data_IF_950568492767
#
_entry.id   IF_950568492767
#
_cell.length_a   1.000
_cell.length_b   1.000
_cell.length_c   1.000
_cell.angle_alpha   90.00
_cell.angle_beta   90.00
_cell.angle_gamma   90.00
#
_symmetry.space_group_name_H-M   'P 1'
#
loop_
_entity.id
_entity.type
_entity.pdbx_description
1 polymer ?
#
# COMPACT_ATOMS: atom_id res chain seq x y z
N UNK A 1 14.80 -17.44 -12.69
CA UNK A 1 14.54 -18.27 -11.72
C UNK A 1 15.02 -18.31 -10.56
N UNK A 2 14.14 -17.72 -9.38
CA UNK A 2 14.02 -17.07 -8.04
C UNK A 2 13.52 -18.33 -7.13
N UNK A 3 14.26 -17.99 -5.67
CA UNK A 3 13.29 -18.91 -4.49
C UNK A 3 12.15 -18.50 -4.07
N UNK A 4 10.87 -19.16 -3.82
CA UNK A 4 9.92 -18.93 -3.02
C UNK A 4 10.35 -18.61 -1.58
N UNK A 5 9.55 -17.02 -1.46
CA UNK A 5 10.02 -16.51 0.01
C UNK A 5 8.37 -16.77 0.27
N UNK A 6 8.50 -17.04 1.67
CA UNK A 6 7.17 -17.17 2.60
C UNK A 6 7.04 -15.68 3.52
N UNK A 7 6.46 -14.81 3.00
CA UNK A 7 6.88 -12.96 3.41
C UNK A 7 5.37 -12.61 3.34
N UNK A 8 5.35 -11.35 4.22
CA UNK A 8 4.79 -10.14 3.61
C UNK A 8 5.34 -9.25 3.09
N UNK A 9 4.77 -8.71 1.97
CA UNK A 9 4.98 -7.43 0.97
C UNK A 9 4.93 -6.06 1.80
N UNK A 10 6.37 -5.44 1.79
CA UNK A 10 6.07 -3.55 2.12
C UNK A 10 6.66 -2.96 1.47
N UNK A 11 6.58 -1.66 1.43
CA UNK A 11 6.93 -0.96 0.47
C UNK A 11 7.62 -0.27 1.18
N UNK A 12 8.70 0.62 0.58
CA UNK A 12 8.82 2.32 0.98
C UNK A 12 8.93 2.99 -0.53
N UNK A 13 7.59 4.05 -0.37
CA UNK A 13 7.46 5.08 -1.28
C UNK A 13 7.89 6.72 -1.04
N UNK A 14 8.70 7.40 -1.47
CA UNK A 14 9.21 8.20 -1.43
C UNK A 14 9.27 9.12 -1.99
N UNK A 15 9.39 10.65 -1.95
CA UNK A 15 9.77 11.51 -3.45
C UNK A 15 11.39 11.79 -2.80
N UNK A 16 12.09 12.03 -3.54
CA UNK A 16 13.43 12.02 -3.62
C UNK A 16 13.85 13.37 -3.96
N UNK A 17 14.29 14.04 -3.61
CA UNK A 17 15.00 15.80 -4.27
C UNK A 17 16.59 15.27 -4.89
N UNK A 18 17.15 16.25 -5.05
CA UNK A 18 17.79 16.37 -6.17
C UNK A 18 19.40 15.87 -5.14
N UNK A 19 19.32 15.82 -4.01
CA UNK A 19 20.21 16.07 -2.98
C UNK A 19 20.60 14.43 -3.09
N UNK A 20 18.83 13.53 -2.79
CA UNK A 20 18.69 12.54 -2.57
C UNK A 20 18.47 12.15 -1.07
N UNK A 21 17.75 13.29 -0.81
CA UNK A 21 16.96 13.20 0.67
C UNK A 21 15.24 13.14 0.19
N UNK A 22 14.51 11.98 0.78
CA UNK A 22 13.56 12.18 1.14
C UNK A 22 12.75 13.12 1.55
N UNK A 23 11.84 14.02 0.93
CA UNK A 23 11.04 15.14 1.46
C UNK A 23 9.83 14.58 1.10
N UNK A 24 9.38 13.27 1.13
CA UNK A 24 8.04 12.55 1.59
C UNK A 24 8.33 11.21 1.78
N UNK A 25 7.82 10.19 2.64
CA UNK A 25 7.81 8.77 2.75
C UNK A 25 7.14 8.34 3.69
N UNK A 26 6.48 7.22 3.08
CA UNK A 26 5.88 6.44 3.43
C UNK A 26 5.76 4.98 2.81
N UNK A 27 4.15 3.80 3.10
CA UNK A 27 4.72 2.63 2.56
C UNK A 27 3.35 1.99 2.97
N UNK A 28 3.31 0.77 1.87
CA UNK A 28 2.23 0.10 1.72
C UNK A 28 2.39 -1.39 2.18
N UNK A 29 1.50 -1.98 3.04
CA UNK A 29 1.55 -3.45 3.19
C UNK A 29 0.31 -4.37 2.55
N UNK A 30 1.10 -5.29 1.80
CA UNK A 30 0.49 -6.19 0.97
C UNK A 30 0.68 -7.59 1.78
N UNK A 31 -0.33 -8.33 2.58
CA UNK A 31 -0.57 -9.39 3.43
C UNK A 31 -0.62 -10.43 2.43
N UNK A 32 -1.23 -10.83 1.06
CA UNK A 32 -1.70 -11.27 0.00
C UNK A 32 -0.93 -10.99 -1.12
N UNK A 33 -0.23 -12.08 -1.79
CA UNK A 33 0.71 -11.40 -2.48
C UNK A 33 -0.46 -11.19 -3.83
N UNK A 34 -0.26 -10.60 -4.69
CA UNK A 34 -1.30 -10.31 -5.69
C UNK A 34 -0.86 -11.42 -7.13
N UNK A 35 0.08 -12.40 -6.78
CA UNK A 35 -0.33 -13.53 -7.92
C UNK A 35 -1.11 -14.56 -7.28
N UNK A 36 -0.76 -14.61 -5.61
CA UNK A 36 -2.12 -15.55 -4.93
C UNK A 36 -3.64 -15.11 -5.02
N UNK A 37 -3.38 -13.65 -5.11
CA UNK A 37 -5.14 -13.48 -5.13
C UNK A 37 -5.97 -13.11 -6.96
N UNK A 38 -4.78 -13.22 -7.85
CA UNK A 38 -4.97 -13.65 -9.06
C UNK A 38 -5.21 -15.30 -9.38
N UNK A 39 -4.15 -16.04 -9.08
CA UNK A 39 -5.05 -17.15 -9.36
C UNK A 39 -5.19 -18.21 -8.62
N UNK A 40 -6.06 -17.47 -7.36
CA UNK A 40 -7.30 -17.89 -6.46
C UNK A 40 -8.35 -17.87 -6.65
N UNK A 41 -8.38 -15.91 -7.14
CA UNK A 41 -9.47 -15.65 -7.58
C UNK A 41 -9.79 -14.73 -6.54
N UNK A 42 -8.76 -14.48 -5.97
CA UNK A 42 -9.28 -14.02 -4.08
C UNK A 42 -9.66 -12.67 -4.05
N UNK A 43 -10.06 -12.01 -3.33
CA UNK A 43 -10.82 -10.47 -3.20
C UNK A 43 -9.12 -9.98 -3.14
N UNK A 44 -9.35 -8.68 -3.26
CA UNK A 44 -7.87 -8.09 -3.00
C UNK A 44 -7.85 -6.68 -1.76
N UNK A 45 -7.00 -6.75 -0.97
CA UNK A 45 -6.69 -6.19 0.09
C UNK A 45 -5.23 -6.24 0.12
N UNK A 46 -4.92 -4.40 0.89
CA UNK A 46 -3.51 -3.86 1.05
C UNK A 46 -3.99 -2.50 2.28
N UNK A 47 -3.15 -1.99 2.40
CA UNK A 47 -3.04 -0.46 3.30
C UNK A 47 -1.63 0.23 3.35
N UNK A 48 -1.86 1.49 3.12
CA UNK A 48 -0.92 2.52 3.40
C UNK A 48 -0.82 2.32 4.82
N UNK A 49 0.33 2.32 5.62
CA UNK A 49 0.74 2.31 6.83
C UNK A 49 0.56 3.74 7.68
N UNK A 50 -0.38 4.04 8.76
CA UNK A 50 -0.18 5.39 9.69
C UNK A 50 1.34 5.50 9.51
N UNK A 51 2.39 4.88 10.06
CA UNK A 51 3.66 4.44 10.54
C UNK A 51 4.77 4.10 9.89
N UNK A 52 5.83 4.37 8.59
CA UNK A 52 6.34 3.88 8.40
C UNK A 52 7.47 3.02 9.51
N UNK A 53 7.55 1.17 9.17
CA UNK A 53 8.68 0.93 10.06
C UNK A 53 10.22 1.52 10.01
N UNK A 54 10.88 1.43 10.89
CA UNK A 54 12.12 2.11 11.32
C UNK A 54 13.36 1.04 10.54
N UNK A 55 13.29 -0.23 10.18
CA UNK A 55 13.69 -1.40 9.48
C UNK A 55 12.90 -0.45 7.66
N UNK A 56 12.04 -0.86 7.50
CA UNK A 56 11.71 -0.58 5.84
C UNK A 56 12.36 1.00 5.46
N UNK A 57 12.30 1.82 6.51
CA UNK A 57 12.61 3.30 6.00
C UNK A 57 14.18 2.90 6.18
N UNK A 58 15.06 2.39 6.82
CA UNK A 58 16.27 2.12 6.79
C UNK A 58 16.86 1.13 5.32
N UNK A 59 16.08 0.32 5.25
CA UNK A 59 16.26 -0.32 3.41
C UNK A 59 15.94 0.51 2.84
N UNK A 60 14.88 1.28 2.74
CA UNK A 60 14.40 2.25 1.43
C UNK A 60 15.28 3.12 1.32
N UNK A 61 16.12 4.01 2.31
CA UNK A 61 16.85 4.84 2.31
C UNK A 61 18.04 4.62 1.67
N UNK A 62 18.72 3.15 2.53
CA UNK A 62 19.49 2.48 1.99
C UNK A 62 19.51 2.15 0.40
N UNK A 63 18.79 2.06 0.02
CA UNK A 63 18.36 1.51 -1.40
C UNK A 63 18.75 3.17 -2.54
N UNK A 64 17.78 3.85 -1.75
CA UNK A 64 17.86 5.01 -2.71
C UNK A 64 19.68 5.55 -2.49
N UNK A 65 20.12 5.63 -1.52
CA UNK A 65 21.71 5.92 -2.05
C UNK A 65 22.31 5.14 -2.49
N UNK A 66 21.85 3.48 -2.66
CA UNK A 66 22.56 2.24 -3.43
C UNK A 66 22.52 2.47 -5.04
N UNK A 67 21.43 2.89 -5.49
CA UNK A 67 21.09 3.49 -6.82
C UNK A 67 21.52 5.04 -6.80
N UNK A 68 21.74 5.49 -6.53
CA UNK A 68 22.15 7.21 -6.40
C UNK A 68 20.72 7.90 -7.39
N UNK A 69 19.51 7.83 -6.30
CA UNK A 69 18.55 7.93 -6.88
C UNK A 69 18.67 9.71 -6.41
N UNK A 70 17.82 10.20 -7.47
CA UNK A 70 17.66 11.61 -7.50
C UNK A 70 16.51 12.28 -8.08
N UNK A 71 15.85 13.31 -7.88
CA UNK A 71 14.62 13.79 -8.46
C UNK A 71 13.82 13.14 -8.94
N UNK A 72 13.10 11.89 -7.57
CA UNK A 72 12.28 11.05 -8.19
C UNK A 72 11.10 10.62 -7.17
N UNK A 73 10.01 10.35 -8.11
CA UNK A 73 9.14 9.31 -6.77
C UNK A 73 9.46 8.13 -7.14
N UNK A 74 9.64 7.25 -5.84
CA UNK A 74 9.88 5.69 -5.67
C UNK A 74 8.90 4.70 -5.17
N UNK A 75 9.33 3.24 -5.72
CA UNK A 75 8.37 2.76 -4.91
C UNK A 75 9.28 1.26 -4.95
N UNK A 76 9.55 0.97 -3.69
CA UNK A 76 10.31 -0.03 -3.81
C UNK A 76 9.81 -1.11 -3.23
N UNK A 77 9.92 -2.19 -3.05
CA UNK A 77 9.10 -3.18 -2.33
C UNK A 77 10.03 -4.35 -1.44
N UNK A 78 10.08 -4.87 -0.49
CA UNK A 78 10.65 -5.45 0.43
C UNK A 78 9.94 -6.54 0.76
N UNK A 79 10.09 -7.88 1.43
CA UNK A 79 10.11 -9.07 2.01
C UNK A 79 10.01 -8.70 3.63
N UNK A 80 8.91 -8.78 4.42
CA UNK A 80 8.64 -9.19 5.54
C UNK A 80 8.51 -10.95 6.00
N UNK A 81 9.86 -11.46 6.14
CA UNK A 81 9.71 -12.89 6.36
C UNK A 81 8.81 -13.15 7.59
N UNK A 82 7.79 -14.48 7.18
CA UNK A 82 7.22 -14.68 8.15
C UNK A 82 7.38 -15.93 8.82
N UNK A 83 9.02 -16.54 8.50
CA UNK A 83 9.51 -17.39 9.09
C UNK A 83 10.98 -17.60 8.87
N UNK A 84 11.90 -18.31 9.37
CA UNK A 84 13.34 -18.43 9.40
C UNK A 84 13.24 -19.09 8.04
N UNK A 85 14.22 -18.49 7.28
CA UNK A 85 14.46 -19.21 6.01
C UNK A 85 15.57 -19.78 5.34
N UNK A 86 16.61 -20.29 5.28
CA UNK A 86 17.74 -20.67 5.09
C UNK A 86 18.02 -19.81 3.90
N UNK A 87 19.22 -18.76 3.89
CA UNK A 87 20.25 -18.37 3.03
C UNK A 87 19.18 -17.14 2.71
N UNK A 88 17.81 -16.41 3.26
CA UNK A 88 17.28 -15.30 3.20
C UNK A 88 17.43 -14.60 4.63
N UNK A 89 17.03 -15.31 5.64
CA UNK A 89 16.93 -14.34 7.43
C UNK A 89 16.10 -15.16 8.23
N UNK A 90 16.09 -14.60 9.38
CA UNK A 90 14.66 -14.92 10.61
C UNK A 90 13.64 -14.53 9.96
N UNK A 91 12.95 -14.61 10.97
CA UNK A 91 10.94 -14.47 10.96
C UNK A 91 11.38 -12.71 11.12
N UNK A 92 10.86 -11.71 10.33
CA UNK A 92 10.07 -10.67 10.81
C UNK A 92 11.84 -9.81 9.84
N UNK A 93 12.95 -10.65 9.51
CA UNK A 93 13.87 -9.76 8.64
C UNK A 93 12.87 -9.46 7.32
N UNK A 94 13.65 -7.99 6.92
CA UNK A 94 13.85 -7.51 5.29
C UNK A 94 14.58 -8.09 4.67
N UNK A 95 13.64 -8.40 3.47
CA UNK A 95 14.64 -8.69 2.30
C UNK A 95 14.01 -8.34 1.23
N UNK A 96 15.04 -7.49 -0.17
CA UNK A 96 14.68 -6.86 -1.34
C UNK A 96 13.83 -7.65 -2.35
N UNK A 97 13.06 -6.73 -2.75
CA UNK A 97 12.02 -7.85 -3.87
C UNK A 97 12.30 -7.10 -4.73
N UNK A 98 11.64 -5.33 -5.24
CA UNK A 98 11.80 -4.63 -5.88
C UNK A 98 12.21 -3.44 -6.27
N UNK A 99 12.71 -2.98 -7.48
CA UNK A 99 12.88 -1.27 -7.13
C UNK A 99 12.44 -0.68 -8.31
N UNK A 100 11.06 -0.06 -8.15
CA UNK A 100 10.69 0.56 -9.12
C UNK A 100 11.20 2.53 -8.89
N UNK A 101 11.64 2.30 -10.04
CA UNK A 101 11.58 4.38 -10.09
C UNK A 101 10.93 5.02 -10.57
N UNK A 102 9.33 4.82 -10.39
CA UNK A 102 8.08 5.36 -10.52
C UNK A 102 7.49 5.26 -9.22
N UNK A 103 6.28 5.71 -9.31
CA UNK A 103 5.20 6.19 -8.20
C UNK A 103 4.36 4.41 -8.42
N UNK A 104 4.22 4.32 -6.95
CA UNK A 104 3.25 2.67 -7.25
C UNK A 104 2.52 3.37 -7.89
N UNK A 105 1.59 1.95 -8.57
CA UNK A 105 0.05 1.55 -9.14
C UNK A 105 -0.73 2.07 -8.69
N UNK A 106 -2.19 1.99 -9.60
CA UNK A 106 -2.91 1.86 -9.27
C UNK A 106 -3.69 3.15 -8.15
N UNK A 107 -4.59 2.89 -7.04
CA UNK A 107 -5.33 4.06 -6.23
C UNK A 107 -4.23 4.50 -5.16
N UNK A 108 -3.09 3.72 -4.99
CA UNK A 108 -2.01 3.80 -4.13
C UNK A 108 -1.29 5.79 -3.67
N UNK A 109 -1.28 6.08 -5.02
CA UNK A 109 -1.04 7.78 -4.93
C UNK A 109 -2.55 8.95 -4.18
N UNK A 110 -3.19 8.30 -4.23
CA UNK A 110 -4.42 8.50 -4.11
C UNK A 110 -4.90 8.01 -1.94
N UNK A 111 -4.86 7.06 -2.18
CA UNK A 111 -4.59 6.02 -0.72
C UNK A 111 -3.20 7.05 0.13
N UNK A 112 -2.19 7.24 -0.41
CA UNK A 112 -0.86 8.39 0.24
C UNK A 112 -1.76 9.61 0.71
N UNK A 113 -2.34 9.95 -0.40
CA UNK A 113 -3.25 11.23 0.31
C UNK A 113 -3.91 11.40 1.68
N UNK A 114 -4.68 10.10 1.24
CA UNK A 114 -5.88 10.07 2.29
C UNK A 114 -5.20 9.77 3.28
N UNK A 115 -4.33 8.71 3.71
CA UNK A 115 -3.46 8.01 5.02
C UNK A 115 -2.86 9.76 5.31
N UNK A 116 -2.14 10.22 4.66
CA UNK A 116 -1.08 11.44 4.85
C UNK A 116 -1.66 12.64 5.49
N UNK A 117 -3.07 12.94 4.73
CA UNK A 117 -3.80 14.19 4.17
C UNK A 117 -2.89 15.31 3.70
N UNK A 118 -2.85 14.87 2.59
CA UNK A 118 -1.61 15.84 1.65
C UNK A 118 -1.73 15.53 0.20
N UNK A 119 -1.14 15.91 -0.60
CA UNK A 119 -1.14 15.59 -2.14
C UNK A 119 0.16 15.39 -2.62
N UNK A 120 0.50 14.37 -2.78
CA UNK A 120 1.69 13.63 -2.78
C UNK A 120 2.00 13.63 -4.86
N UNK A 121 1.11 14.22 -5.06
CA UNK A 121 1.06 14.98 -6.99
C UNK A 121 1.74 16.16 -7.17
N UNK A 122 1.02 16.80 -5.60
CA UNK A 122 1.67 18.47 -5.73
C UNK A 122 3.40 18.58 -5.05
N UNK A 123 3.34 17.84 -3.89
CA UNK A 123 4.89 17.30 -3.56
C UNK A 123 5.28 17.05 -4.59
N UNK A 124 5.07 15.87 -5.47
CA UNK A 124 6.60 15.84 -6.32
C UNK A 124 6.62 16.59 -7.35
N UNK A 125 4.91 17.23 -7.74
CA UNK A 125 5.38 18.69 -8.95
C UNK A 125 6.13 19.91 -8.63
N UNK A 126 6.38 20.11 -7.06
CA UNK A 126 6.77 20.79 -6.19
C UNK A 126 8.80 20.26 -6.75
N UNK A 127 8.68 18.95 -5.98
CA UNK A 127 10.21 18.34 -5.95
C UNK A 127 10.59 18.95 -7.66
N UNK A 128 10.19 18.50 -8.27
CA UNK A 128 10.56 18.93 -9.78
C UNK A 128 11.07 20.16 -10.05
N UNK A 129 9.43 21.06 -9.45
CA UNK A 129 10.11 22.26 -10.36
C UNK A 129 11.18 23.37 -9.36
N UNK A 130 11.22 23.25 -7.76
CA UNK A 130 11.54 23.78 -7.33
C UNK A 130 12.92 22.96 -5.87
N UNK A 131 13.06 21.64 -6.23
CA UNK A 131 13.54 20.76 -5.14
C UNK A 131 13.23 20.60 -3.90
N UNK A 132 12.21 21.15 -4.04
CA UNK A 132 11.69 20.92 -2.19
C UNK A 132 9.98 21.52 -2.41
N UNK A 133 9.33 20.95 -1.15
CA UNK A 133 7.69 21.34 -1.03
C UNK A 133 7.35 22.37 0.53
N UNK A 134 6.27 22.69 0.08
CA UNK A 134 5.79 23.62 1.54
C UNK A 134 4.80 22.56 1.70
N UNK A 135 4.68 22.24 1.20
CA UNK A 135 3.08 21.04 1.92
C UNK A 135 3.89 20.01 2.76
N UNK A 136 3.04 19.86 4.31
CA UNK A 136 3.11 19.45 5.21
C UNK A 136 2.00 18.11 5.65
N UNK A 137 2.43 16.56 5.54
CA UNK A 137 1.52 15.60 5.76
C UNK A 137 0.59 16.35 7.24
N UNK A 138 -0.44 16.10 7.10
CA UNK A 138 -1.09 15.67 8.25
C UNK A 138 -1.18 15.05 9.23
N UNK A 139 -2.27 15.09 10.32
CA UNK A 139 -2.53 13.50 11.15
C UNK A 139 -2.81 12.68 10.40
N UNK A 140 -1.80 11.48 10.21
CA UNK A 140 -1.48 10.25 9.11
C UNK A 140 -2.50 9.40 10.23
N UNK A 141 -2.84 8.34 9.13
CA UNK A 141 -3.91 7.33 9.78
C UNK A 141 -3.61 6.42 8.64
N UNK A 142 -4.37 4.96 9.29
CA UNK A 142 -4.12 3.52 8.25
C UNK A 142 -4.93 3.92 6.78
N UNK A 143 -4.82 4.03 4.95
CA UNK A 143 -5.93 3.75 4.37
C UNK A 143 -5.67 2.31 3.76
N UNK A 144 -6.55 1.48 4.09
CA UNK A 144 -7.04 0.36 3.50
C UNK A 144 -7.94 0.40 2.36
N UNK A 145 -7.02 -0.49 1.19
CA UNK A 145 -8.14 -1.03 0.01
C UNK A 145 -8.38 -2.46 0.30
N UNK A 146 -9.65 -2.44 0.10
CA UNK A 146 -10.38 -3.49 -0.57
C UNK A 146 -11.09 -3.81 -1.64
N UNK A 147 -10.35 -4.91 -2.35
CA UNK A 147 -11.38 -5.50 -3.66
C UNK A 147 -12.20 -6.00 -3.78
N UNK A 148 -13.41 -6.43 -3.93
CA UNK A 148 -14.03 -7.19 -3.64
C UNK A 148 -14.23 -8.05 -5.03
N UNK A 149 -14.24 -9.58 -5.65
CA UNK A 149 -15.24 -10.11 -6.41
C UNK A 149 -16.51 -10.14 -6.60
N UNK A 150 -16.98 -9.98 -7.84
CA UNK A 150 -18.41 -10.12 -8.14
C UNK A 150 -19.06 -11.90 -8.11
N UNK A 151 -20.18 -12.46 -8.04
CA UNK A 151 -19.80 -13.83 -7.64
C UNK A 151 -19.64 -14.84 -6.60
N UNK A 152 -19.19 -13.56 -5.04
CA UNK A 152 -18.85 -14.31 -3.94
C UNK A 152 -20.08 -13.72 -3.03
N UNK A 153 -20.58 -14.47 -2.57
CA UNK A 153 -21.92 -13.86 -1.61
C UNK A 153 -21.89 -13.43 -0.18
N UNK A 154 -21.10 -11.96 -0.04
CA UNK A 154 -20.42 -11.29 1.15
C UNK A 154 -21.78 -10.78 1.68
N UNK A 155 -21.47 -11.46 3.44
CA UNK A 155 -22.65 -11.26 4.56
C UNK A 155 -22.92 -9.73 4.59
N UNK A 156 -21.87 -8.91 4.51
CA UNK A 156 -22.43 -7.43 4.25
C UNK A 156 -22.54 -6.45 2.98
N UNK A 157 -23.43 -6.76 2.20
CA UNK A 157 -23.77 -5.84 1.49
C UNK A 157 -23.05 -4.89 0.92
N UNK A 158 -22.76 -4.04 0.01
CA UNK A 158 -22.72 -2.71 -0.96
C UNK A 158 -22.88 -2.01 0.28
N UNK A 159 -24.87 -1.31 0.24
CA UNK A 159 -25.24 -0.63 1.29
C UNK A 159 -25.19 -1.06 2.34
N UNK A 160 -24.72 -2.19 3.34
CA UNK A 160 -24.15 -2.48 4.79
C UNK A 160 -22.84 -1.71 5.29
N UNK A 161 -21.56 -2.28 4.17
CA UNK A 161 -20.66 -1.30 4.17
C UNK A 161 -20.40 0.24 4.37
N UNK A 162 -21.15 0.87 2.89
CA UNK A 162 -21.06 2.21 2.92
C UNK A 162 -21.92 3.06 4.23
N UNK A 163 -23.28 2.38 4.77
CA UNK A 163 -23.57 2.76 6.35
C UNK A 163 -22.79 2.74 7.18
N UNK A 164 -22.23 1.72 7.05
CA UNK A 164 -21.55 1.16 8.23
C UNK A 164 -20.39 1.89 8.73
N UNK A 165 -19.57 2.57 7.55
CA UNK A 165 -18.31 2.40 7.03
C UNK A 165 -18.08 4.79 6.84
N UNK A 166 -19.51 4.76 6.67
CA UNK A 166 -19.75 6.14 5.75
C UNK A 166 -18.49 7.35 6.41
N UNK A 167 -18.21 7.02 7.48
CA UNK A 167 -17.13 8.21 7.97
C UNK A 167 -16.09 7.99 7.62
N UNK A 168 -15.83 6.61 7.60
CA UNK A 168 -14.27 6.41 7.16
C UNK A 168 -13.82 6.15 5.81
N UNK A 169 -15.00 5.71 4.96
CA UNK A 169 -14.97 5.67 2.89
C UNK A 169 -14.40 6.83 2.76
N UNK A 170 -13.37 6.96 1.67
CA UNK A 170 -13.00 8.12 0.84
C UNK A 170 -13.26 7.85 -0.52
N UNK A 171 -13.58 6.60 -0.81
CA UNK A 171 -13.90 6.50 -2.36
C UNK A 171 -14.73 5.03 -2.14
N UNK A 172 -15.44 4.43 -3.14
CA UNK A 172 -16.34 3.09 -3.17
C UNK A 172 -16.49 3.45 -4.67
N UNK A 173 -16.12 2.58 -5.33
CA UNK A 173 -16.53 2.24 -6.63
C UNK A 173 -16.17 0.67 -8.05
N UNK A 174 -17.01 0.82 -9.02
CA UNK A 174 -17.00 -0.35 -9.64
C UNK A 174 -15.79 -0.40 -10.45
N UNK A 175 -14.83 -1.31 -10.82
CA UNK A 175 -13.94 -1.53 -12.09
C UNK A 175 -14.43 -2.14 -13.20
N UNK A 176 -13.71 -1.63 -14.21
CA UNK A 176 -13.85 -2.26 -15.33
C UNK A 176 -12.87 -3.61 -15.18
N UNK A 177 -13.74 -4.56 -15.95
CA UNK A 177 -13.53 -6.10 -15.77
C UNK A 177 -11.76 -6.33 -16.08
N UNK A 178 -11.13 -5.36 -17.25
CA UNK A 178 -9.88 -5.53 -17.03
C UNK A 178 -8.96 -5.43 -16.02
N UNK A 179 -9.20 -4.41 -15.07
CA UNK A 179 -8.49 -4.36 -13.68
C UNK A 179 -9.51 -5.09 -12.59
N UNK A 180 -10.39 -5.64 -13.22
CA UNK A 180 -11.15 -6.20 -12.01
C UNK A 180 -10.06 -8.32 -11.26
N UNK A 181 -9.04 -8.49 -12.20
CA UNK A 181 -8.40 -9.86 -12.20
C UNK A 181 -7.08 -9.43 -10.73
N UNK A 182 -6.57 -8.30 -11.11
CA UNK A 182 -5.87 -7.55 -10.04
C UNK A 182 -6.63 -7.15 -8.57
N UNK A 183 -7.78 -6.21 -8.54
CA UNK A 183 -8.06 -5.21 -7.96
C UNK A 183 -9.71 -5.31 -7.20
N UNK A 184 -10.35 -6.23 -7.71
CA UNK A 184 -11.58 -7.22 -7.44
C UNK A 184 -12.31 -5.75 -8.74
N UNK A 185 -13.94 -6.66 -8.36
CA UNK A 185 -14.87 -5.87 -9.34
C UNK A 185 -15.22 -3.98 -8.07
N UNK A 186 -15.59 -4.17 -7.30
CA UNK A 186 -16.28 -3.27 -6.31
C UNK A 186 -15.17 -3.09 -5.42
N UNK A 187 -14.51 -1.92 -5.24
CA UNK A 187 -13.56 -1.57 -4.78
C UNK A 187 -14.52 -0.69 -3.21
N UNK A 188 -13.49 -0.52 -2.31
CA UNK A 188 -13.16 0.67 -1.34
C UNK A 188 -12.42 0.88 -0.68
N UNK A 189 -12.47 2.20 -0.66
CA UNK A 189 -10.92 2.83 0.23
C UNK A 189 -11.41 3.46 1.62
N UNK A 190 -10.44 2.90 2.50
CA UNK A 190 -11.23 4.02 3.73
C UNK A 190 -9.96 4.38 4.36
N UNK A 191 -10.08 5.05 6.03
CA UNK A 191 -9.28 5.42 6.44
C UNK A 191 -9.32 5.31 7.89
N UNK A 192 -8.30 5.00 8.88
CA UNK A 192 -8.76 5.08 10.20
C UNK A 192 -7.52 5.15 10.91
N UNK A 193 -7.68 5.57 12.85
CA UNK A 193 -7.38 5.65 13.19
C UNK A 193 -6.29 4.83 14.23
N UNK A 194 -6.35 3.57 14.21
CA UNK A 194 -5.94 2.68 14.64
C UNK A 194 -6.03 1.41 13.51
N UNK A 195 -5.16 0.14 13.91
CA UNK A 195 -4.81 -1.02 13.10
C UNK A 195 -5.78 -1.77 13.41
N UNK A 196 -6.73 -2.32 14.45
CA UNK A 196 -7.95 -2.72 15.29
C UNK A 196 -8.89 -2.29 14.13
N UNK A 197 -9.49 -1.18 14.24
CA UNK A 197 -10.98 -0.63 13.03
C UNK A 197 -10.17 -1.21 11.86
N UNK A 198 -8.99 -0.92 10.77
CA UNK A 198 -8.90 -1.40 9.95
C UNK A 198 -9.08 -2.80 10.10
N UNK A 199 -8.94 -3.35 10.50
CA UNK A 199 -8.90 -4.96 10.74
C UNK A 199 -10.08 -5.73 10.89
N UNK A 200 -10.96 -5.06 11.78
CA UNK A 200 -12.61 -4.55 11.49
C UNK A 200 -12.99 -4.73 10.33
N UNK A 201 -12.54 -3.30 9.69
CA UNK A 201 -12.76 -3.23 8.44
C UNK A 201 -12.95 -4.41 7.37
N UNK A 202 -11.62 -4.97 7.32
CA UNK A 202 -11.26 -6.01 6.82
C UNK A 202 -12.09 -7.23 6.65
N UNK A 203 -12.36 -7.61 7.84
CA UNK A 203 -13.37 -8.40 8.65
C UNK A 203 -14.60 -8.35 7.96
N UNK A 204 -15.17 -7.54 8.29
CA UNK A 204 -16.58 -7.16 7.73
C UNK A 204 -16.77 -7.05 6.23
N UNK A 205 -15.78 -6.26 5.32
CA UNK A 205 -15.74 -6.50 4.24
C UNK A 205 -15.36 -7.71 3.09
N UNK A 206 -14.76 -8.33 4.17
CA UNK A 206 -14.66 -9.89 3.23
C UNK A 206 -15.15 -11.55 3.48
N UNK A 207 -15.69 -10.77 4.43
CA UNK A 207 -16.22 -12.08 4.75
C UNK A 207 -17.94 -12.50 4.23
N UNK A 208 -17.73 -13.54 3.29
CA UNK A 208 -18.58 -13.91 2.97
C UNK A 208 -18.55 -15.46 3.23
N UNK A 209 -20.14 -16.06 2.99
CA UNK A 209 -21.22 -17.62 2.84
C UNK A 209 -20.14 -18.67 1.83
N UNK A 210 -19.91 -19.93 2.48
CA UNK A 210 -19.17 -20.74 1.74
C UNK A 210 -20.71 -21.46 0.60
#
# INVERSE_FOLDING_TARGET
MEEFVVAEVNSYDAIIDSNGDPIFETGNVTPISIMDIVNHEDNALFYIVKQLSSDVRLAGRATVKSFNVRSRFVHFEFFRLQKDQKGLGRKGDIVGLEVNMRPCGGFSPDMMDFACKTDVYKIWADMIAFNRTQMQPGDREYCAFVGRRDGKKFILGHEDIMTKYSKNIRMADRLPDVLAAAMGNQIYIATFQSKREMDNFFQDALKYEF
#
